data_IF_709023186048
#
_entry.id   IF_709023186048
#
_cell.length_a   1.000
_cell.length_b   1.000
_cell.length_c   1.000
_cell.angle_alpha   90.00
_cell.angle_beta   90.00
_cell.angle_gamma   90.00
#
_symmetry.space_group_name_H-M   'P 1'
#
loop_
_entity.id
_entity.type
_entity.pdbx_description
1 polymer ?
#
# COMPACT_ATOMS: atom_id res chain seq x y z
N UNK A 1 36.86 12.00 8.30
CA UNK A 1 36.08 11.10 9.00
C UNK A 1 34.61 11.19 8.53
N UNK A 2 34.19 12.46 8.20
CA UNK A 2 32.56 12.73 8.45
C UNK A 2 32.27 12.05 6.78
N UNK A 3 32.69 11.81 6.04
CA UNK A 3 32.42 11.11 4.50
C UNK A 3 32.11 9.94 4.87
N UNK A 4 33.37 9.35 5.83
CA UNK A 4 32.64 7.79 5.79
C UNK A 4 31.96 7.56 6.90
N UNK A 5 31.19 8.10 7.82
CA UNK A 5 30.84 8.15 8.68
C UNK A 5 29.21 8.25 7.95
N UNK A 6 29.02 9.11 6.70
CA UNK A 6 27.69 9.39 6.47
C UNK A 6 27.30 8.19 5.53
N UNK A 7 28.23 7.99 4.65
CA UNK A 7 28.14 6.78 4.13
C UNK A 7 27.72 5.54 4.96
N UNK A 8 28.56 5.13 5.69
CA UNK A 8 27.45 4.02 6.86
C UNK A 8 26.23 3.87 7.31
N UNK A 9 26.10 5.26 7.41
CA UNK A 9 24.44 5.52 8.20
C UNK A 9 23.39 5.77 6.68
N UNK A 10 23.64 5.94 5.65
CA UNK A 10 23.14 6.28 4.18
C UNK A 10 23.16 4.44 4.27
N UNK A 11 24.06 3.66 3.76
CA UNK A 11 24.12 2.26 3.87
C UNK A 11 23.21 1.34 4.54
N UNK A 12 23.10 2.01 6.04
CA UNK A 12 22.44 1.15 7.36
C UNK A 12 21.07 1.09 7.02
N UNK A 13 20.35 2.57 6.76
CA UNK A 13 19.12 3.20 6.57
C UNK A 13 18.72 2.23 4.98
N UNK A 14 19.67 2.01 4.15
CA UNK A 14 18.93 1.13 2.94
C UNK A 14 18.91 -0.11 3.45
N UNK A 15 19.78 -0.60 4.08
CA UNK A 15 19.71 -1.97 4.36
C UNK A 15 18.58 -2.30 4.78
N UNK A 16 18.40 -1.72 6.36
CA UNK A 16 17.17 -1.45 7.28
C UNK A 16 15.73 -1.26 6.60
N UNK A 17 15.64 -0.74 5.64
CA UNK A 17 14.37 0.06 4.47
C UNK A 17 14.59 -1.37 3.76
N UNK A 18 15.18 -2.28 3.24
CA UNK A 18 15.19 -2.95 2.33
C UNK A 18 14.89 -4.14 3.14
N UNK A 19 15.27 -4.67 4.56
CA UNK A 19 14.79 -5.76 4.99
C UNK A 19 13.73 -5.52 5.91
N UNK A 20 13.38 -4.25 5.92
CA UNK A 20 12.19 -4.13 6.85
C UNK A 20 11.31 -5.21 6.17
N UNK A 21 10.71 -5.16 4.96
CA UNK A 21 9.41 -6.09 4.36
C UNK A 21 9.84 -7.39 4.64
N UNK A 22 11.37 -7.63 5.19
CA UNK A 22 11.39 -9.61 4.88
C UNK A 22 11.11 -9.99 7.09
N UNK A 23 11.68 -8.86 7.73
CA UNK A 23 11.25 -9.03 9.16
C UNK A 23 10.17 -9.14 9.13
N UNK A 24 9.52 -7.93 9.10
CA UNK A 24 8.21 -7.96 8.80
C UNK A 24 6.98 -8.64 8.37
N UNK A 25 6.98 -9.95 8.63
CA UNK A 25 6.19 -10.87 7.50
C UNK A 25 4.88 -10.24 8.09
N UNK A 26 4.55 -9.40 7.19
CA UNK A 26 2.49 -8.86 7.45
C UNK A 26 2.07 -10.06 6.83
N UNK A 27 1.15 -10.91 7.32
CA UNK A 27 0.30 -12.21 7.25
C UNK A 27 -0.77 -11.53 6.00
N UNK A 28 -0.33 -12.45 5.06
CA UNK A 28 -1.06 -11.94 3.54
C UNK A 28 -2.46 -12.31 3.84
N UNK A 29 -3.33 -12.40 4.58
CA UNK A 29 -4.26 -12.87 4.80
C UNK A 29 -5.12 -12.69 6.21
N UNK A 30 -5.34 -11.38 6.75
CA UNK A 30 -5.33 -10.64 7.62
C UNK A 30 -6.89 -10.24 7.62
N UNK A 31 -7.09 -10.27 5.67
CA UNK A 31 -8.26 -9.73 5.50
C UNK A 31 -9.50 -10.00 6.58
N UNK A 32 -9.88 -8.46 7.21
CA UNK A 32 -11.33 -8.77 7.31
C UNK A 32 -12.56 -9.34 6.13
N UNK A 33 -13.10 -9.98 6.83
CA UNK A 33 -14.46 -10.36 5.81
C UNK A 33 -15.29 -9.36 5.53
N UNK A 34 -15.29 -8.24 5.03
CA UNK A 34 -15.89 -7.72 4.12
C UNK A 34 -14.76 -6.74 3.47
N UNK A 35 -15.47 -6.44 1.79
CA UNK A 35 -14.76 -5.96 1.31
C UNK A 35 -13.99 -4.69 1.22
N UNK A 36 -15.42 -4.29 2.03
CA UNK A 36 -14.66 -2.33 2.57
C UNK A 36 -12.74 -2.78 3.57
N UNK A 37 -13.09 -3.70 4.31
CA UNK A 37 -11.83 -3.87 5.14
C UNK A 37 -10.57 -4.59 4.30
N UNK A 38 -10.73 -5.20 3.40
CA UNK A 38 -10.04 -5.50 2.56
C UNK A 38 -9.27 -4.51 1.38
N UNK A 39 -10.28 -4.10 1.03
CA UNK A 39 -9.86 -2.70 0.27
C UNK A 39 -8.65 -1.55 1.08
N UNK A 40 -9.06 -1.79 2.42
CA UNK A 40 -8.35 -0.87 3.46
C UNK A 40 -7.25 -1.23 3.73
N UNK A 41 -6.89 -2.42 3.47
CA UNK A 41 -5.47 -3.12 3.90
C UNK A 41 -4.97 -3.23 2.86
N UNK A 42 -5.60 -3.35 1.62
CA UNK A 42 -4.86 -3.21 0.35
C UNK A 42 -3.76 -1.51 0.14
N UNK A 43 -4.77 -0.93 0.45
CA UNK A 43 -4.57 0.62 0.74
C UNK A 43 -3.46 0.85 1.41
N UNK A 44 -3.48 0.48 2.19
CA UNK A 44 -2.54 0.24 3.70
C UNK A 44 -1.16 -0.40 3.94
N UNK A 45 -1.82 -1.70 2.98
CA UNK A 45 -0.49 -2.51 2.80
C UNK A 45 0.65 -2.49 1.83
N UNK A 46 1.42 -3.77 1.69
CA UNK A 46 2.64 -3.31 0.77
C UNK A 46 2.03 -2.87 -0.53
N UNK A 47 2.74 -1.92 -1.51
CA UNK A 47 1.93 -1.45 -2.71
C UNK A 47 2.33 -2.57 -3.82
N UNK A 48 3.08 -3.69 -3.64
CA UNK A 48 3.10 -4.64 -4.43
C UNK A 48 2.05 -5.81 -4.74
N UNK A 49 1.14 -5.45 -3.35
CA UNK A 49 -0.34 -6.50 -2.89
C UNK A 49 -1.12 -6.18 -4.06
N UNK A 50 -1.22 -4.58 -4.04
CA UNK A 50 -2.65 -3.92 -4.61
C UNK A 50 -1.68 -4.34 -6.54
N UNK A 51 -1.22 -4.15 -6.90
CA UNK A 51 -0.61 -4.95 -8.60
C UNK A 51 -0.83 -5.98 -8.20
N UNK A 52 -0.45 -7.28 -7.88
CA UNK A 52 -0.59 -8.60 -7.19
C UNK A 52 -2.22 -8.73 -7.86
N UNK A 53 -3.08 -8.46 -6.65
CA UNK A 53 -4.26 -8.44 -6.29
C UNK A 53 -5.57 -7.80 -7.67
N UNK A 54 -5.19 -6.77 -7.90
CA UNK A 54 -5.87 -5.76 -8.60
C UNK A 54 -5.41 -5.70 -10.27
N UNK A 55 -4.11 -6.00 -10.20
CA UNK A 55 -3.61 -5.83 -11.98
C UNK A 55 -2.98 -4.50 -11.79
N UNK A 56 -3.05 -3.37 -10.82
CA UNK A 56 -2.74 -2.30 -10.98
C UNK A 56 -2.19 -1.13 -9.41
N UNK A 57 -1.08 -0.16 -9.85
CA UNK A 57 -0.52 0.57 -8.89
C UNK A 57 -1.66 1.16 -8.17
N UNK A 58 -1.38 1.23 -6.70
CA UNK A 58 -2.08 2.39 -5.60
C UNK A 58 -2.44 3.25 -6.05
N UNK A 59 -1.82 4.14 -6.88
CA UNK A 59 -1.89 5.57 -7.34
C UNK A 59 -2.99 5.42 -8.41
N UNK A 60 -3.16 4.71 -9.37
CA UNK A 60 -3.92 4.20 -10.28
C UNK A 60 -5.33 3.90 -10.06
N UNK A 61 -5.15 2.97 -8.94
CA UNK A 61 -6.28 2.55 -8.08
C UNK A 61 -7.69 3.83 -7.63
N UNK A 62 -6.38 4.57 -7.02
CA UNK A 62 -7.02 5.42 -6.35
C UNK A 62 -7.70 6.96 -7.36
N UNK A 63 -6.92 7.22 -8.30
CA UNK A 63 -6.95 8.00 -9.93
C UNK A 63 -8.49 7.30 -10.27
N UNK A 64 -8.75 6.18 -10.19
CA UNK A 64 -9.95 5.62 -10.43
C UNK A 64 -11.16 5.49 -10.03
N UNK A 65 -10.84 5.11 -8.78
CA UNK A 65 -11.99 5.73 -7.42
C UNK A 65 -12.57 7.18 -7.93
N UNK A 66 -11.53 7.72 -7.46
CA UNK A 66 -11.18 9.68 -7.77
C UNK A 66 -12.09 10.31 -8.93
N UNK A 67 -12.17 9.36 -10.00
CA UNK A 67 -12.87 9.83 -11.15
C UNK A 67 -14.48 9.24 -11.48
N UNK A 68 -14.55 8.08 -10.71
CA UNK A 68 -15.97 7.30 -10.15
C UNK A 68 -16.56 8.12 -9.63
N UNK A 69 -16.21 8.70 -8.62
CA UNK A 69 -16.38 10.17 -7.41
C UNK A 69 -16.97 10.86 -8.52
N UNK A 70 -15.79 11.57 -9.17
CA UNK A 70 -16.17 12.90 -9.80
C UNK A 70 -17.27 12.84 -10.71
N UNK A 71 -16.56 12.06 -11.59
CA UNK A 71 -17.33 12.28 -13.12
C UNK A 71 -18.33 11.52 -13.46
N UNK A 72 -18.19 9.99 -12.69
CA UNK A 72 -19.47 9.05 -12.91
C UNK A 72 -20.60 9.56 -12.02
N UNK A 73 -20.12 10.39 -11.08
CA UNK A 73 -21.22 10.62 -9.58
C UNK A 73 -21.27 9.22 -9.07
N UNK A 74 -20.61 8.49 -9.15
CA UNK A 74 -20.50 6.90 -8.19
C UNK A 74 -20.66 7.87 -6.96
N UNK A 75 -21.81 6.63 -5.99
CA UNK A 75 -21.22 7.17 -4.48
C UNK A 75 -21.40 5.62 -3.92
N UNK A 76 -20.78 6.12 -2.63
CA UNK A 76 -20.48 4.43 -1.63
C UNK A 76 -21.95 3.74 -1.62
N UNK A 77 -21.85 2.67 -1.73
CA UNK A 77 -23.17 1.45 -1.41
C UNK A 77 -22.94 2.02 -0.17
N UNK A 78 -24.30 1.57 0.80
CA UNK A 78 -24.35 1.24 1.93
C UNK A 78 -23.71 0.22 2.96
N UNK A 79 -22.77 -0.02 1.99
CA UNK A 79 -22.15 -1.02 2.91
C UNK A 79 -20.22 -1.05 2.73
N UNK A 80 -20.14 -0.17 1.94
CA UNK A 80 -18.53 -0.15 1.18
C UNK A 80 -18.57 1.39 1.59
N UNK A 81 -18.13 2.18 2.47
CA UNK A 81 -17.38 3.58 2.24
C UNK A 81 -15.47 3.62 1.93
N UNK A 82 -15.27 4.40 0.82
CA UNK A 82 -14.14 4.37 0.93
C UNK A 82 -13.58 5.63 0.05
#
# INVERSE_FOLDING_TARGET
>A
MLTAAYFYHTIHIAVVLYASPLYWKQDYHTSILTGEGWVKELIGGNPNRIKCELGMRLHVYLALVAHLHVLCGLRDSKHVTL
#
